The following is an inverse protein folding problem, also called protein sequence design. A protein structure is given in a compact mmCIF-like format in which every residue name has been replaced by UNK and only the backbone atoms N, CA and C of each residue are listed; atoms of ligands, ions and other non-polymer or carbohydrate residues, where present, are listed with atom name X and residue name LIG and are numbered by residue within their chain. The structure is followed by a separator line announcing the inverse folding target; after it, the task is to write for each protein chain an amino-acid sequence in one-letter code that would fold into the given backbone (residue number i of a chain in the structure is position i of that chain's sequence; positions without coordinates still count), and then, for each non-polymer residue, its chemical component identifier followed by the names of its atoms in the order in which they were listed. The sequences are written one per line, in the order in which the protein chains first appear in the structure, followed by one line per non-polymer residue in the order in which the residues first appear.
data_IF_775197203610
#
_entry.id   IF_775197203610
#
_cell.length_a   1.000
_cell.length_b   1.000
_cell.length_c   1.000
_cell.angle_alpha   90.00
_cell.angle_beta   90.00
_cell.angle_gamma   90.00
#
_symmetry.space_group_name_H-M   'P 1'
#
loop_
_entity.id
_entity.type
_entity.pdbx_description
1 polymer ?
#
# COMPACT_ATOMS: atom_id res chain seq x y z
N UNK A 1 12.03 9.94 -0.24
CA UNK A 1 11.61 8.20 0.11
C UNK A 1 10.17 8.95 0.61
N UNK A 2 8.83 7.80 0.31
CA UNK A 2 7.42 8.10 1.01
C UNK A 2 7.06 6.89 1.55
N UNK A 3 6.65 7.42 2.34
CA UNK A 3 6.76 6.14 3.46
C UNK A 3 5.30 5.74 4.04
N UNK A 4 4.44 4.79 3.63
CA UNK A 4 3.01 4.74 4.02
C UNK A 4 2.81 3.53 5.12
N UNK A 5 2.35 3.74 6.47
CA UNK A 5 1.84 3.49 7.48
C UNK A 5 0.89 2.79 6.96
N UNK A 6 0.60 1.60 8.12
CA UNK A 6 -1.10 1.06 7.76
C UNK A 6 -1.63 1.15 6.16
N UNK A 7 -0.91 1.10 5.35
CA UNK A 7 -1.12 1.16 3.50
C UNK A 7 -2.73 0.38 3.68
N UNK A 8 -3.15 -0.52 3.97
CA UNK A 8 -4.48 -0.70 3.63
C UNK A 8 -5.57 0.05 4.23
N UNK A 9 -5.31 0.88 4.97
CA UNK A 9 -6.20 2.06 5.47
C UNK A 9 -6.18 3.35 4.60
N UNK A 10 -5.55 3.35 3.63
CA UNK A 10 -5.64 4.45 2.65
C UNK A 10 -6.71 4.14 1.42
N UNK A 11 -7.54 4.60 0.91
CA UNK A 11 -8.48 4.55 -0.37
C UNK A 11 -7.52 3.66 -1.30
N UNK A 12 -7.82 3.07 -1.82
CA UNK A 12 -7.60 2.21 -2.80
C UNK A 12 -7.30 3.22 -4.12
N UNK A 13 -8.04 4.19 -4.58
CA UNK A 13 -7.86 5.04 -5.47
C UNK A 13 -6.53 5.62 -5.10
N UNK A 14 -5.82 6.34 -4.10
CA UNK A 14 -4.68 7.40 -3.56
C UNK A 14 -3.66 6.05 -4.35
N UNK A 15 -4.02 5.45 -3.58
CA UNK A 15 -2.98 4.09 -3.71
C UNK A 15 -2.60 3.72 -5.34
N UNK A 16 -3.52 3.40 -5.61
CA UNK A 16 -3.55 2.79 -7.23
C UNK A 16 -2.99 4.42 -7.89
N UNK A 17 -3.05 5.59 -7.57
CA UNK A 17 -2.75 7.04 -7.80
C UNK A 17 -0.88 6.81 -8.07
N UNK A 18 -0.75 5.95 -7.04
CA UNK A 18 0.94 6.18 -6.93
C UNK A 18 1.40 5.74 -8.29
N UNK A 19 1.24 4.33 -8.91
CA UNK A 19 2.07 3.55 -10.02
C UNK A 19 2.61 4.66 -11.24
N UNK A 20 1.81 5.36 -11.26
CA UNK A 20 2.42 7.06 -12.51
C UNK A 20 3.55 7.58 -11.98
N UNK A 21 3.83 7.85 -10.72
CA UNK A 21 4.93 8.22 -10.09
C UNK A 21 5.65 7.40 -10.26
N UNK A 22 5.97 6.05 -9.54
CA UNK A 22 6.43 5.67 -9.35
C UNK A 22 7.45 4.61 -10.81
N UNK A 23 6.33 4.37 -12.11
CA UNK A 23 6.80 4.08 -12.81
C UNK A 23 7.58 5.83 -13.99
N UNK A 24 7.05 6.79 -13.88
CA UNK A 24 7.46 7.69 -14.88
C UNK A 24 8.07 8.66 -13.84
N UNK A 25 8.39 8.94 -12.71
CA UNK A 25 9.15 9.77 -11.63
C UNK A 25 8.37 11.68 -11.83
N UNK A 26 7.23 11.47 -12.25
CA UNK A 26 6.63 12.90 -11.90
C UNK A 26 5.19 12.99 -12.20
N UNK A 27 4.25 13.86 -11.75
CA UNK A 27 3.18 13.61 -11.21
C UNK A 27 2.60 14.99 -12.50
N UNK A 28 1.42 14.73 -13.21
CA UNK A 28 0.65 15.59 -13.95
C UNK A 28 -0.19 16.21 -12.98
N UNK A 29 -0.22 17.56 -13.18
CA UNK A 29 -1.49 18.30 -12.49
C UNK A 29 -2.07 18.94 -13.27
N UNK A 30 -3.05 18.96 -13.59
CA UNK A 30 -4.06 19.51 -14.67
C UNK A 30 -5.29 20.21 -14.06
N UNK A 31 -5.44 21.22 -13.96
CA UNK A 31 -7.00 22.05 -13.33
C UNK A 31 -7.17 23.52 -14.32
N UNK A 32 -7.86 24.09 -14.20
CA UNK A 32 -8.62 25.25 -15.82
C UNK A 32 -7.71 25.96 -15.66
N UNK A 33 -6.25 26.26 -15.10
CA UNK A 33 -5.76 27.49 -14.99
C UNK A 33 -4.48 26.73 -15.93
N UNK A 34 -4.61 25.60 -16.18
CA UNK A 34 -3.35 25.19 -16.59
C UNK A 34 -3.17 23.68 -16.54
N UNK A 35 -2.00 23.11 -17.09
CA UNK A 35 -1.16 21.69 -16.61
C UNK A 35 0.02 22.01 -16.49
N UNK A 36 0.33 21.28 -15.12
CA UNK A 36 2.14 21.24 -14.51
C UNK A 36 2.25 20.22 -14.08
N UNK A 37 4.08 19.98 -14.24
CA UNK A 37 4.50 18.98 -13.86
C UNK A 37 5.24 19.05 -13.30
N UNK A 38 5.32 18.05 -12.11
CA UNK A 38 6.14 17.90 -11.23
C UNK A 38 6.85 17.21 -10.61
N UNK A 39 8.21 17.11 -10.24
CA UNK A 39 9.09 15.91 -9.93
C UNK A 39 8.34 14.48 -8.65
N UNK A 40 8.75 13.38 -9.14
CA UNK A 40 8.39 12.86 -8.20
C UNK A 40 9.54 11.53 -7.91
N UNK A 41 10.20 11.21 -7.80
CA UNK A 41 11.30 10.68 -8.19
C UNK A 41 11.53 10.13 -6.52
N UNK A 42 11.03 8.80 -6.20
CA UNK A 42 11.19 8.90 -4.54
C UNK A 42 11.18 7.13 -4.63
N UNK A 43 11.58 6.50 -3.56
CA UNK A 43 11.74 5.18 -2.84
C UNK A 43 10.61 4.94 -2.21
N UNK A 44 9.39 4.32 -2.60
CA UNK A 44 8.34 3.90 -1.86
C UNK A 44 8.50 2.76 -0.50
N UNK A 45 7.51 2.45 0.23
CA UNK A 45 7.80 1.74 1.80
C UNK A 45 6.41 1.67 1.69
N UNK A 46 5.58 0.63 2.30
CA UNK A 46 4.47 0.14 2.40
C UNK A 46 5.16 -0.72 4.14
N UNK A 47 3.98 -0.38 4.84
CA UNK A 47 3.84 -1.13 6.18
C UNK A 47 2.03 -1.32 5.89
N UNK A 48 1.68 -2.98 6.03
CA UNK A 48 0.41 -3.21 6.01
C UNK A 48 0.92 -4.50 7.28
N UNK A 49 -0.02 -4.30 8.08
CA UNK A 49 -0.44 -5.48 9.40
C UNK A 49 -1.32 -6.86 8.18
N UNK A 50 -0.98 -8.11 8.95
CA UNK A 50 -1.30 -9.36 8.21
C UNK A 50 -3.05 -9.22 8.15
N UNK A 51 -3.81 -8.42 8.73
CA UNK A 51 -5.26 -8.11 9.07
C UNK A 51 -5.92 -6.87 9.93
N UNK A 52 -7.16 -6.66 9.85
CA UNK A 52 -7.09 -5.45 10.82
C UNK A 52 -7.21 -5.78 12.27
N UNK A 53 -6.90 -6.86 12.76
CA UNK A 53 -6.54 -7.10 14.17
C UNK A 53 -4.88 -7.17 14.49
N UNK A 54 -4.54 -7.62 13.02
CA UNK A 54 -2.57 -7.29 13.65
C UNK A 54 -2.16 -9.01 13.78
N UNK A 55 -3.19 -9.57 14.32
CA UNK A 55 -2.63 -11.17 14.43
C UNK A 55 -3.08 -12.23 13.89
N UNK A 56 -3.32 -11.69 12.25
CA UNK A 56 -3.23 -13.50 11.70
C UNK A 56 -1.61 -13.50 10.80
N UNK A 57 -1.44 -14.64 11.80
CA UNK A 57 -0.07 -15.79 11.23
C UNK A 57 -0.37 -16.22 10.80
N UNK A 58 0.48 -17.36 10.24
CA UNK A 58 0.30 -19.05 9.57
C UNK A 58 -0.26 -19.66 10.60
N UNK A 59 0.17 -19.47 11.33
CA UNK A 59 -0.45 -20.50 12.77
C UNK A 59 -1.92 -19.76 13.33
N UNK A 60 -2.07 -18.69 12.68
CA UNK A 60 -3.72 -18.19 13.35
C UNK A 60 -4.30 -17.81 14.94
N UNK A 61 -2.99 -17.87 15.40
CA UNK A 61 -3.22 -18.12 16.85
C UNK A 61 -3.03 -16.96 17.45
N UNK A 62 -4.71 -16.35 17.88
CA UNK A 62 -5.31 -14.66 18.26
C UNK A 62 -5.56 -14.34 17.23
N UNK A 63 -5.71 -14.44 16.26
CA UNK A 63 -6.50 -13.67 15.13
C UNK A 63 -8.03 -13.93 15.19
N UNK A 64 -8.63 -13.10 15.39
CA UNK A 64 -10.50 -12.65 15.66
C UNK A 64 -11.17 -12.81 14.31
N UNK A 65 -10.41 -12.11 13.39
CA UNK A 65 -10.69 -11.89 12.15
C UNK A 65 -11.38 -12.71 11.20
N UNK A 66 -12.75 -13.08 10.58
CA UNK A 66 -13.18 -14.15 9.66
C UNK A 66 -12.07 -13.88 8.30
N UNK A 67 -12.09 -14.85 8.25
CA UNK A 67 -11.26 -15.18 6.56
C UNK A 67 -11.54 -14.21 5.85
N UNK A 68 -12.75 -14.05 5.96
CA UNK A 68 -13.47 -13.18 4.74
C UNK A 68 -13.18 -11.86 4.87
N UNK A 69 -13.02 -11.60 6.36
CA UNK A 69 -12.28 -10.22 6.45
C UNK A 69 -11.16 -10.00 6.13
N UNK A 70 -10.12 -10.81 6.27
CA UNK A 70 -8.58 -10.93 6.25
C UNK A 70 -8.50 -10.45 4.69
N UNK A 71 -9.11 -11.64 4.13
CA UNK A 71 -8.74 -11.58 2.27
C UNK A 71 -9.19 -10.15 2.02
N UNK A 72 -10.27 -9.69 2.32
CA UNK A 72 -10.86 -8.21 1.98
C UNK A 72 -9.99 -6.99 1.84
N UNK A 73 -9.21 -7.33 3.45
CA UNK A 73 -7.84 -6.53 4.44
C UNK A 73 -7.18 -6.75 3.45
N UNK A 74 -6.77 -7.44 2.77
CA UNK A 74 -5.31 -7.70 2.11
C UNK A 74 -5.54 -7.13 1.03
N UNK A 75 -6.85 -7.48 0.22
CA UNK A 75 -7.20 -7.30 -0.90
C UNK A 75 -7.42 -5.40 -1.67
N UNK A 76 -7.02 -4.82 -0.13
CA UNK A 76 -7.36 -3.67 -0.90
C UNK A 76 -5.75 -2.37 -1.04
N UNK A 77 -4.26 -3.65 -1.33
CA UNK A 77 -3.12 -3.52 -1.90
C UNK A 77 -3.69 -4.25 -2.95
N UNK A 78 -3.63 -3.39 -4.24
CA UNK A 78 -4.12 -4.06 -5.55
C UNK A 78 -3.16 -4.92 -6.22
N UNK A 79 -3.17 -5.73 -6.64
CA UNK A 79 -2.04 -6.39 -7.50
C UNK A 79 -1.10 -5.68 -8.09
N UNK A 80 -1.73 -4.47 -9.01
CA UNK A 80 -1.17 -3.70 -9.92
C UNK A 80 -0.36 -2.20 -9.34
N UNK A 81 -0.89 -2.42 -8.18
CA UNK A 81 0.21 -1.68 -7.01
C UNK A 81 1.51 -2.68 -6.84
N UNK A 82 1.19 -3.68 -6.29
CA UNK A 82 2.16 -5.02 -5.36
C UNK A 82 2.86 -5.40 -7.02
N UNK A 83 2.80 -5.19 -7.45
CA UNK A 83 3.52 -5.17 -8.93
C UNK A 83 4.94 -4.39 -9.24
N UNK A 84 4.34 -2.99 -8.41
CA UNK A 84 5.54 -1.79 -8.24
C UNK A 84 6.55 -2.15 -6.83
N UNK A 85 6.55 -3.09 -6.02
CA UNK A 85 6.54 -3.68 -5.21
C UNK A 85 8.05 -4.67 -5.05
N UNK A 86 8.90 -4.15 -5.67
CA UNK A 86 10.19 -5.07 -5.83
C UNK A 86 10.37 -6.57 -4.67
N UNK A 87 10.20 -5.45 -3.46
CA UNK A 87 10.67 -6.41 -2.36
C UNK A 87 9.74 -6.41 -1.07
N UNK A 88 10.09 -7.91 -0.98
CA UNK A 88 8.23 -7.81 0.20
C UNK A 88 9.13 -8.74 1.29
N UNK A 89 9.14 -7.97 2.73
CA UNK A 89 9.15 -8.49 3.65
C UNK A 89 8.46 -8.65 5.01
N UNK A 90 8.16 -10.30 5.34
CA UNK A 90 7.55 -10.45 6.66
C UNK A 90 8.04 -10.28 7.75
N UNK A 91 7.70 -9.12 8.49
CA UNK A 91 8.17 -9.00 9.68
C UNK A 91 7.46 -9.67 11.11
N UNK A 92 8.22 -10.08 12.24
CA UNK A 92 8.13 -11.08 13.12
C UNK A 92 7.81 -9.99 14.09
N UNK A 93 6.35 -10.01 15.10
CA UNK A 93 5.68 -9.34 15.93
C UNK A 93 7.23 -9.15 17.05
N UNK A 94 6.90 -7.32 17.18
CA UNK A 94 8.13 -7.31 18.16
C UNK A 94 7.83 -7.75 19.90
N UNK A 95 8.42 -8.19 20.38
CA UNK A 95 8.63 -8.96 21.64
C UNK A 95 8.19 -7.93 22.58
#
# INVERSE_FOLDING_TARGET
MLFLDEAPEFSGKALDALRQPLESGHVVVARAAGVVRLPARFLMVLAANPCPCGRHTLTGAGCECPPSVVRRYQARLSGPLLDRVDLRVEVEPVD
#
